data_IF_751056371757
#
_entry.id   IF_751056371757
#
_cell.length_a   1.000
_cell.length_b   1.000
_cell.length_c   1.000
_cell.angle_alpha   90.00
_cell.angle_beta   90.00
_cell.angle_gamma   90.00
#
_symmetry.space_group_name_H-M   'P 1'
#
loop_
_entity.id
_entity.type
_entity.pdbx_description
1 polymer ?
#
# COMPACT_ATOMS: atom_id res chain seq x y z
N UNK A 1 14.39 1.86 4.37
CA UNK A 1 13.38 2.26 4.05
C UNK A 1 12.21 0.90 4.69
N UNK A 2 11.19 2.39 5.02
CA UNK A 2 10.24 1.98 5.81
C UNK A 2 9.13 0.90 5.41
N UNK A 3 8.85 1.66 3.79
CA UNK A 3 7.77 0.79 3.19
C UNK A 3 8.01 -0.11 3.16
N UNK A 4 7.17 -0.75 2.60
CA UNK A 4 7.00 -2.41 2.37
C UNK A 4 6.62 -3.04 0.93
N UNK A 5 6.77 -3.58 0.29
CA UNK A 5 6.54 -4.22 -1.47
C UNK A 5 5.87 -4.94 -1.03
N UNK A 6 4.49 -5.38 -1.59
CA UNK A 6 3.68 -6.13 -1.46
C UNK A 6 2.62 -6.76 -2.47
N UNK A 7 2.68 -7.77 -3.09
CA UNK A 7 2.20 -8.89 -3.99
C UNK A 7 0.97 -9.31 -4.21
N UNK A 8 -0.20 -9.89 -5.20
CA UNK A 8 -1.28 -10.07 -5.39
C UNK A 8 -0.87 -11.92 -3.69
N UNK A 9 0.24 -12.07 -4.23
CA UNK A 9 0.15 -13.30 -3.52
C UNK A 9 0.59 -13.41 -2.08
N UNK A 10 1.22 -12.27 -1.73
CA UNK A 10 1.25 -12.05 0.13
C UNK A 10 0.47 -10.65 0.49
N UNK A 11 -0.74 -10.41 -0.16
CA UNK A 11 -1.34 -9.17 0.63
C UNK A 11 -2.43 -9.80 1.47
N UNK A 12 -3.02 -10.64 1.18
CA UNK A 12 -3.84 -11.36 2.62
C UNK A 12 -2.85 -11.74 3.75
N UNK A 13 -1.67 -12.13 3.73
CA UNK A 13 -0.74 -12.45 4.83
C UNK A 13 -0.41 -11.17 5.27
N UNK A 14 -0.04 -9.96 4.54
CA UNK A 14 1.17 -9.32 4.83
C UNK A 14 0.54 -8.24 5.14
N UNK A 15 -1.09 -8.16 4.78
CA UNK A 15 -1.59 -6.38 4.66
C UNK A 15 -2.63 -7.01 5.25
N UNK A 16 -3.70 -8.31 5.25
CA UNK A 16 -5.51 -8.38 5.32
C UNK A 16 -4.85 -9.19 6.73
N UNK A 17 -3.88 -9.65 7.14
CA UNK A 17 -4.11 -9.97 8.43
C UNK A 17 -2.82 -9.43 9.53
N UNK A 18 -2.49 -8.24 9.04
CA UNK A 18 -1.23 -7.35 9.68
C UNK A 18 -2.27 -7.23 11.10
N UNK A 19 -1.01 -7.35 12.01
CA UNK A 19 -1.26 -6.84 13.21
C UNK A 19 -1.74 -5.04 13.50
N UNK A 20 -0.79 -4.40 12.53
CA UNK A 20 -0.97 -3.26 12.59
C UNK A 20 -2.17 -2.48 11.46
N UNK A 21 -2.55 -1.53 11.45
CA UNK A 21 -3.44 -0.93 10.36
C UNK A 21 -2.16 -0.51 9.61
N UNK A 22 -2.36 -0.79 8.08
CA UNK A 22 -1.70 -0.92 6.38
C UNK A 22 -2.20 0.14 5.55
N UNK A 23 -1.96 1.35 5.51
CA UNK A 23 -2.33 2.00 4.37
C UNK A 23 -1.27 1.41 2.83
N UNK A 24 -2.19 0.86 2.00
CA UNK A 24 -1.43 0.39 0.63
C UNK A 24 -1.54 1.43 -0.31
N UNK A 25 -0.64 1.76 -0.72
CA UNK A 25 -0.10 2.46 -1.89
C UNK A 25 -0.42 1.72 -2.78
N UNK A 26 -1.29 2.05 -3.90
CA UNK A 26 -1.66 1.56 -5.32
C UNK A 26 -0.92 2.28 -6.92
N UNK A 27 -0.18 1.85 -6.85
CA UNK A 27 0.95 2.83 -8.21
C UNK A 27 1.44 2.07 -9.31
N UNK A 28 2.08 3.05 -10.41
CA UNK A 28 2.45 2.66 -11.32
C UNK A 28 3.72 2.86 -11.51
N UNK A 29 4.58 2.41 -12.69
CA UNK A 29 6.07 3.21 -12.75
C UNK A 29 5.40 4.51 -13.77
N UNK A 30 4.82 4.64 -14.59
CA UNK A 30 4.02 5.68 -15.35
C UNK A 30 3.33 6.60 -14.39
N UNK A 31 3.54 6.57 -13.29
CA UNK A 31 2.63 7.30 -13.20
C UNK A 31 3.22 8.71 -12.22
N UNK A 32 3.31 9.77 -12.69
CA UNK A 32 4.25 10.67 -12.53
C UNK A 32 3.74 11.52 -10.90
N UNK A 33 2.52 11.57 -10.27
CA UNK A 33 1.90 11.91 -8.98
C UNK A 33 1.98 10.61 -8.32
N UNK A 34 1.94 9.16 -8.41
CA UNK A 34 2.46 8.40 -7.51
C UNK A 34 4.12 8.47 -7.08
N UNK A 35 5.16 8.84 -8.28
CA UNK A 35 6.19 8.73 -7.80
C UNK A 35 6.35 10.32 -7.41
N UNK A 36 5.65 11.20 -7.25
CA UNK A 36 5.76 12.75 -6.30
C UNK A 36 5.81 12.51 -4.70
N UNK A 37 4.64 11.54 -4.62
CA UNK A 37 4.18 11.10 -3.07
C UNK A 37 4.85 10.14 -2.65
N UNK A 38 5.75 9.11 -3.46
CA UNK A 38 6.84 8.52 -2.94
C UNK A 38 7.80 8.91 -1.70
N UNK A 39 8.15 9.85 -2.09
CA UNK A 39 9.39 10.25 -0.81
C UNK A 39 8.62 10.48 0.65
N UNK A 40 7.02 11.36 0.34
CA UNK A 40 6.40 11.86 1.89
C UNK A 40 5.99 10.39 2.67
N UNK A 41 5.67 9.41 1.73
CA UNK A 41 5.01 8.22 1.83
C UNK A 41 6.03 7.43 2.66
N UNK A 42 7.71 7.59 2.36
CA UNK A 42 8.21 6.90 3.09
C UNK A 42 9.12 7.44 4.33
N UNK A 43 9.05 8.70 4.03
CA UNK A 43 9.33 9.71 5.49
C UNK A 43 8.08 9.33 6.46
N UNK A 44 6.86 9.21 5.98
CA UNK A 44 5.76 8.99 7.10
C UNK A 44 6.20 7.83 7.70
N UNK A 45 6.46 6.85 6.69
CA UNK A 45 6.69 5.17 6.96
C UNK A 45 7.91 5.28 8.29
N UNK A 46 8.64 5.90 7.89
CA UNK A 46 9.98 6.36 8.97
C UNK A 46 9.17 6.50 10.21
N UNK A 47 8.31 7.68 10.06
CA UNK A 47 8.05 8.37 11.39
C UNK A 47 7.05 7.18 12.54
N UNK A 48 6.17 6.93 11.71
CA UNK A 48 5.07 6.00 11.94
C UNK A 48 5.08 4.80 11.94
N UNK A 49 6.38 4.17 12.41
CA UNK A 49 6.31 2.48 12.21
C UNK A 49 6.04 1.63 12.99
N UNK A 50 6.28 2.17 14.55
CA UNK A 50 5.57 1.90 15.09
C UNK A 50 4.14 1.56 15.52
N UNK A 51 3.37 2.15 14.66
CA UNK A 51 2.05 2.68 14.42
C UNK A 51 1.02 2.18 13.38
N UNK A 52 1.93 2.38 12.43
CA UNK A 52 1.13 2.32 11.09
C UNK A 52 2.66 1.38 9.86
N UNK A 53 1.84 0.31 8.97
CA UNK A 53 2.57 -0.28 8.17
C UNK A 53 1.86 0.76 6.69
N UNK A 54 3.31 0.80 6.06
CA UNK A 54 2.93 1.51 4.48
C UNK A 54 3.26 0.46 3.35
N UNK A 55 2.13 0.29 2.52
CA UNK A 55 2.74 -0.67 2.09
C UNK A 55 2.71 -0.45 0.90
N UNK A 56 3.54 -0.87 -0.56
CA UNK A 56 3.99 -0.25 -2.02
C UNK A 56 2.89 -1.35 -2.82
N UNK A 57 1.94 -1.39 -3.74
CA UNK A 57 1.59 -2.48 -4.40
C UNK A 57 0.98 -1.63 -6.07
N UNK A 58 1.86 -2.33 -6.68
CA UNK A 58 2.48 -2.27 -8.33
C UNK A 58 1.28 -2.69 -9.11
N UNK A 59 0.56 -1.89 -9.15
CA UNK A 59 -0.95 -2.26 -10.02
C UNK A 59 -0.32 -3.05 -11.76
N UNK A 60 0.69 -2.68 -12.22
CA UNK A 60 0.85 -3.49 -13.57
C UNK A 60 1.82 -5.01 -13.06
N UNK A 61 2.23 -4.99 -12.33
CA UNK A 61 2.85 -6.20 -12.08
C UNK A 61 1.96 -6.97 -11.26
N UNK A 62 1.07 -6.33 -10.47
CA UNK A 62 0.17 -7.70 -9.91
C UNK A 62 -1.31 -7.16 -9.71
N UNK A 63 -1.86 -7.06 -10.71
CA UNK A 63 -3.32 -6.98 -11.47
C UNK A 63 -4.49 -7.24 -10.70
N UNK A 64 -3.80 -8.54 -9.75
CA UNK A 64 -5.42 -9.17 -9.08
C UNK A 64 -5.79 -8.57 -7.83
N UNK A 65 -5.37 -8.18 -7.15
CA UNK A 65 -5.63 -7.20 -5.78
C UNK A 65 -6.63 -5.99 -6.23
N UNK A 66 -5.80 -4.64 -6.99
CA UNK A 66 -6.73 -3.71 -7.76
C UNK A 66 -7.34 -3.98 -8.11
N UNK A 67 -8.42 -5.09 -8.93
CA UNK A 67 -9.46 -5.06 -9.10
C UNK A 67 -10.06 -5.78 -8.32
N UNK A 68 -9.75 -6.63 -7.34
CA UNK A 68 -10.18 -7.19 -6.70
C UNK A 68 -11.51 -6.02 -5.60
N UNK A 69 -10.47 -4.54 -5.40
CA UNK A 69 -10.84 -3.98 -4.51
C UNK A 69 -11.63 -2.80 -5.03
N UNK A 70 -11.59 -2.91 -6.66
CA UNK A 70 -12.33 -1.92 -7.64
C UNK A 70 -11.31 -0.25 -7.92
N UNK A 71 -10.32 -0.56 -7.91
CA UNK A 71 -9.35 0.34 -7.79
C UNK A 71 -8.96 0.39 -9.54
N UNK A 72 -9.56 2.25 -9.50
CA UNK A 72 -9.77 2.03 -11.23
C UNK A 72 -8.69 3.48 -11.51
N UNK A 73 -8.10 4.03 -10.60
CA UNK A 73 -7.05 5.35 -11.22
C UNK A 73 -6.02 5.59 -9.72
N UNK A 74 -5.02 5.91 -10.30
CA UNK A 74 -3.80 6.11 -9.10
C UNK A 74 -3.21 7.47 -9.21
N UNK A 75 -2.73 7.98 -8.14
CA UNK A 75 -2.46 7.03 -7.15
C UNK A 75 -4.01 6.74 -6.09
N UNK A 76 -4.41 5.93 -5.81
CA UNK A 76 -5.08 5.18 -4.59
C UNK A 76 -4.61 4.64 -3.27
N UNK A 77 -5.00 5.16 -2.11
CA UNK A 77 -4.30 4.73 -0.88
C UNK A 77 -5.73 4.03 -0.03
N UNK A 78 -5.50 2.88 0.54
CA UNK A 78 -6.56 1.97 1.28
C UNK A 78 -6.07 2.17 2.51
N UNK A 79 -6.86 2.37 3.84
CA UNK A 79 -6.56 1.91 4.90
C UNK A 79 -7.27 0.77 5.58
N UNK A 80 -6.24 -0.32 5.91
CA UNK A 80 -6.44 -1.36 5.97
C UNK A 80 -6.34 -1.99 7.38
N UNK A 81 -7.54 -2.26 8.47
CA UNK A 81 -7.13 -2.78 9.53
C UNK A 81 -7.63 -4.10 10.30
N UNK A 82 -7.37 -5.52 10.47
CA UNK A 82 -8.24 -6.07 11.17
C UNK A 82 -9.09 -5.98 12.85
N UNK A 83 -8.08 -4.24 13.10
CA UNK A 83 -9.02 -3.82 14.50
C UNK A 83 -9.61 -2.96 13.85
N UNK A 84 -10.58 -3.31 13.45
CA UNK A 84 -11.73 -2.01 12.86
C UNK A 84 -13.10 -2.44 13.63
N UNK A 85 -13.38 -1.99 14.71
CA UNK A 85 -14.78 -2.39 15.24
C UNK A 85 -15.72 -0.98 14.79
#
# INVERSE_FOLDING_TARGET
MATKSVTDGNFETDVIKSEKPTVVDFWAEWCGPCKQIGPALEEISEEMKDQVIIAKHNIDQEPNTPTKYGIKSIPTMLLLSLIHI
#
